data_IF_974357679497
#
_entry.id   IF_974357679497
#
_cell.length_a   1.000
_cell.length_b   1.000
_cell.length_c   1.000
_cell.angle_alpha   90.00
_cell.angle_beta   90.00
_cell.angle_gamma   90.00
#
_symmetry.space_group_name_H-M   'P 1'
#
loop_
_entity.id
_entity.type
_entity.pdbx_description
1 polymer ?
#
# COMPACT_ATOMS: atom_id res chain seq x y z
N UNK A 1 12.75 5.58 -56.65
CA UNK A 1 12.08 6.30 -55.02
C UNK A 1 13.55 5.80 -53.73
N UNK A 2 13.51 6.79 -52.73
CA UNK A 2 13.75 6.03 -51.74
C UNK A 2 13.41 4.99 -50.95
N UNK A 3 13.69 3.95 -50.41
CA UNK A 3 13.27 3.03 -49.89
C UNK A 3 12.36 3.76 -48.29
N UNK A 4 12.92 4.58 -48.11
CA UNK A 4 12.75 5.50 -46.99
C UNK A 4 11.90 6.13 -47.20
N UNK A 5 11.38 6.85 -47.87
CA UNK A 5 10.56 7.44 -48.80
C UNK A 5 9.11 6.83 -48.87
N UNK A 6 9.29 5.62 -49.46
CA UNK A 6 7.86 4.60 -49.91
C UNK A 6 7.44 4.45 -48.17
N UNK A 7 8.49 3.56 -47.05
CA UNK A 7 7.89 2.99 -45.71
C UNK A 7 7.07 4.35 -45.38
N UNK A 8 7.40 5.71 -45.34
CA UNK A 8 6.96 6.60 -45.00
C UNK A 8 5.64 7.40 -45.23
N UNK A 9 5.36 7.36 -46.29
CA UNK A 9 4.30 7.00 -47.22
C UNK A 9 3.30 5.84 -46.31
N UNK A 10 4.01 4.66 -46.54
CA UNK A 10 2.87 3.25 -45.84
C UNK A 10 2.51 3.81 -44.59
N UNK A 11 3.25 4.55 -43.36
CA UNK A 11 2.83 4.84 -42.16
C UNK A 11 1.55 6.06 -42.00
N UNK A 12 1.83 6.87 -42.82
CA UNK A 12 1.21 8.13 -43.15
C UNK A 12 -0.05 7.96 -43.45
N UNK A 13 -0.09 7.11 -44.56
CA UNK A 13 -1.72 6.39 -44.74
C UNK A 13 -2.42 5.45 -43.85
N UNK A 14 -1.59 4.77 -43.48
CA UNK A 14 -2.00 3.76 -42.15
C UNK A 14 -2.53 4.63 -40.65
N UNK A 15 -1.94 5.89 -40.46
CA UNK A 15 -1.89 6.37 -38.95
C UNK A 15 -3.59 7.57 -39.44
N UNK A 16 -3.39 7.77 -41.03
CA UNK A 16 -4.26 8.55 -41.42
C UNK A 16 -5.57 7.47 -41.59
N UNK A 17 -5.74 6.22 -41.60
CA UNK A 17 -6.82 5.51 -41.64
C UNK A 17 -7.29 5.21 -39.99
N UNK A 18 -6.28 5.01 -39.58
CA UNK A 18 -7.06 4.83 -38.56
C UNK A 18 -7.47 6.22 -37.26
N UNK A 19 -7.24 7.17 -37.60
CA UNK A 19 -7.29 8.11 -37.29
C UNK A 19 -9.25 8.62 -37.20
N UNK A 20 -8.79 8.31 -39.10
CA UNK A 20 -10.34 8.19 -39.48
C UNK A 20 -11.35 7.47 -38.71
N UNK A 21 -11.14 6.17 -38.60
CA UNK A 21 -11.79 5.06 -37.75
C UNK A 21 -12.31 5.35 -36.31
N UNK A 22 -10.98 6.03 -35.36
CA UNK A 22 -11.59 6.31 -34.35
C UNK A 22 -12.41 8.01 -33.91
N UNK A 23 -12.24 8.71 -35.01
CA UNK A 23 -13.59 9.67 -35.22
C UNK A 23 -14.82 9.01 -36.02
N UNK A 24 -14.89 8.08 -36.03
CA UNK A 24 -16.43 7.43 -36.25
C UNK A 24 -17.11 6.57 -35.84
N UNK A 25 -16.41 6.00 -34.20
CA UNK A 25 -16.76 5.32 -33.62
C UNK A 25 -17.64 6.45 -32.64
N UNK A 26 -18.98 6.04 -32.98
CA UNK A 26 -19.92 6.73 -32.18
C UNK A 26 -19.69 6.44 -30.28
N UNK A 27 -19.67 7.34 -29.25
CA UNK A 27 -19.37 6.99 -28.51
C UNK A 27 -20.58 6.11 -27.59
N UNK A 28 -20.22 5.15 -27.12
CA UNK A 28 -20.92 3.68 -26.45
C UNK A 28 -22.41 4.49 -25.39
N UNK A 29 -23.46 4.16 -26.12
CA UNK A 29 -24.59 4.54 -25.38
C UNK A 29 -24.49 4.18 -24.13
N UNK A 30 -25.16 4.48 -23.10
CA UNK A 30 -25.30 3.85 -21.44
C UNK A 30 -25.71 2.95 -21.89
N UNK A 31 -25.60 1.91 -20.97
CA UNK A 31 -26.85 0.75 -20.68
C UNK A 31 -27.78 1.39 -20.19
N UNK A 32 -28.96 0.71 -20.40
CA UNK A 32 -30.65 1.07 -20.38
C UNK A 32 -30.95 0.85 -18.84
N UNK A 33 -31.34 2.06 -17.66
CA UNK A 33 -31.75 1.25 -16.64
C UNK A 33 -32.94 0.58 -16.31
N UNK A 34 -32.77 -0.88 -15.52
CA UNK A 34 -34.00 -1.42 -15.66
C UNK A 34 -35.54 -1.08 -15.18
N UNK A 35 -36.51 -1.28 -15.78
CA UNK A 35 -37.53 -0.59 -16.12
C UNK A 35 -38.40 -0.71 -14.19
N UNK A 36 -38.89 -0.09 -13.64
CA UNK A 36 -39.99 -0.09 -12.51
C UNK A 36 -40.86 -1.13 -12.78
N UNK A 37 -41.09 -2.37 -11.81
CA UNK A 37 -41.95 -3.00 -12.21
C UNK A 37 -43.10 -2.83 -11.49
N UNK A 38 -44.49 -2.93 -12.45
CA UNK A 38 -45.66 -2.30 -12.35
C UNK A 38 -46.29 -2.26 -10.99
N UNK A 39 -46.51 -0.98 -10.42
CA UNK A 39 -46.91 -0.65 -8.84
C UNK A 39 -48.33 -1.32 -9.26
N UNK A 40 -49.46 -2.21 -8.88
CA UNK A 40 -50.39 -2.58 -9.15
C UNK A 40 -51.22 -1.51 -8.81
N UNK A 41 -52.12 -1.03 -9.06
CA UNK A 41 -53.69 -0.01 -8.89
C UNK A 41 -54.60 -0.27 -7.85
N UNK A 42 -54.33 0.13 -6.54
CA UNK A 42 -55.30 -0.38 -5.18
C UNK A 42 -56.04 1.19 -5.60
N UNK A 43 -57.08 0.97 -6.39
CA UNK A 43 -58.46 1.85 -5.85
C UNK A 43 -58.80 1.20 -4.50
N UNK A 44 -59.79 2.17 -3.82
CA UNK A 44 -59.76 2.05 -2.25
C UNK A 44 -60.94 1.40 -2.26
N UNK A 45 -61.43 -0.03 -1.21
CA UNK A 45 -62.68 0.51 -0.70
C UNK A 45 -62.38 -0.93 0.53
N UNK A 46 -63.35 -0.74 0.91
CA UNK A 46 -63.15 -1.52 2.51
C UNK A 46 -63.16 -2.50 3.08
N UNK A 47 -62.69 -3.44 3.93
CA UNK A 47 -62.97 -4.41 4.90
C UNK A 47 -62.66 -5.29 4.88
N UNK A 48 -61.83 -6.10 5.90
CA UNK A 48 -61.91 -7.74 6.67
C UNK A 48 -61.35 -8.15 6.28
N UNK A 49 -60.45 -8.88 7.40
CA UNK A 49 -59.62 -10.55 7.55
C UNK A 49 -59.39 -11.56 6.18
N UNK A 50 -58.85 -12.53 6.52
CA UNK A 50 -58.09 -13.14 8.01
C UNK A 50 -56.99 -14.16 7.18
N UNK A 51 -56.03 -14.54 7.69
CA UNK A 51 -55.50 -15.74 7.56
C UNK A 51 -55.20 -16.67 6.39
N UNK A 52 -53.84 -17.09 6.23
CA UNK A 52 -52.82 -17.94 7.12
C UNK A 52 -52.36 -19.18 6.19
N UNK A 53 -50.90 -19.57 6.47
CA UNK A 53 -50.75 -21.12 6.02
C UNK A 53 -50.45 -21.02 5.17
N UNK A 54 -48.74 -21.81 4.13
CA UNK A 54 -48.15 -22.25 5.10
C UNK A 54 -47.74 -23.40 4.20
N UNK A 55 -46.39 -23.82 4.38
CA UNK A 55 -45.15 -24.47 4.21
C UNK A 55 -45.46 -25.47 2.52
N UNK A 56 -44.12 -25.67 1.98
CA UNK A 56 -42.88 -26.22 1.99
C UNK A 56 -42.64 -27.62 1.12
N UNK A 57 -41.47 -27.59 0.63
CA UNK A 57 -40.24 -28.02 1.09
C UNK A 57 -39.35 -28.77 0.36
N UNK A 58 -38.15 -28.42 0.63
CA UNK A 58 -36.81 -29.26 0.32
C UNK A 58 -36.22 -29.48 -0.87
N UNK A 59 -34.84 -29.68 -1.49
CA UNK A 59 -33.94 -28.81 -0.78
C UNK A 59 -32.39 -29.49 -1.84
N UNK A 60 -30.99 -28.96 -2.10
CA UNK A 60 -30.27 -28.74 -0.67
C UNK A 60 -28.94 -27.81 -1.61
N UNK A 61 -28.17 -27.60 -0.60
CA UNK A 61 -26.68 -27.33 -0.78
C UNK A 61 -26.19 -26.32 -1.73
N UNK A 62 -25.71 -25.21 -1.81
CA UNK A 62 -24.55 -24.82 -0.65
C UNK A 62 -24.48 -22.69 -0.58
N UNK A 63 -24.43 -22.30 0.32
CA UNK A 63 -24.60 -20.57 0.18
C UNK A 63 -23.05 -20.21 0.97
N UNK A 64 -22.57 -19.33 -0.27
CA UNK A 64 -22.88 -17.52 -0.08
C UNK A 64 -22.27 -16.83 1.45
N UNK A 65 -21.38 -15.92 1.11
CA UNK A 65 -21.95 -14.94 1.67
C UNK A 65 -20.62 -13.93 1.94
N UNK A 66 -20.77 -12.72 0.92
CA UNK A 66 -20.36 -11.36 1.49
C UNK A 66 -20.90 -11.12 3.17
N UNK A 67 -20.10 -10.60 3.90
CA UNK A 67 -20.86 -9.55 4.90
C UNK A 67 -19.34 -8.17 4.93
N UNK A 68 -20.65 -7.65 5.75
CA UNK A 68 -19.84 -5.84 5.38
C UNK A 68 -19.15 -5.72 7.47
N UNK A 69 -18.59 -5.02 7.78
CA UNK A 69 -18.75 -4.31 8.74
C UNK A 69 -18.54 -5.00 10.06
N UNK A 70 -16.89 -3.96 10.74
CA UNK A 70 -17.58 -3.57 12.69
C UNK A 70 -16.14 -3.13 12.89
N UNK A 71 -15.82 -2.18 13.12
CA UNK A 71 -15.50 -1.40 14.52
C UNK A 71 -15.23 -2.55 15.50
N UNK A 72 -13.99 -1.53 16.17
CA UNK A 72 -13.63 -0.76 17.21
C UNK A 72 -13.16 -1.88 18.56
N UNK A 73 -11.62 -1.96 19.13
CA UNK A 73 -11.47 -2.77 20.24
C UNK A 73 -11.44 -4.39 20.19
N UNK A 74 -9.92 -4.85 20.52
CA UNK A 74 -9.17 -4.00 21.48
C UNK A 74 -7.39 -5.23 21.70
N UNK A 75 -6.51 -4.04 22.11
CA UNK A 75 -4.80 -5.25 22.76
C UNK A 75 -5.11 -6.43 23.21
N UNK A 76 -3.63 -6.44 22.84
CA UNK A 76 -2.79 -7.36 23.74
C UNK A 76 -1.54 -7.56 23.31
N UNK A 77 0.04 -6.83 23.79
CA UNK A 77 0.83 -7.64 23.95
C UNK A 77 1.84 -8.08 23.17
N UNK A 78 2.81 -7.55 22.99
CA UNK A 78 4.20 -8.30 22.70
C UNK A 78 5.04 -6.74 23.28
N UNK A 79 5.24 -6.93 23.96
CA UNK A 79 6.50 -5.99 24.82
C UNK A 79 8.07 -6.75 24.96
N UNK A 80 8.55 -6.44 24.04
CA UNK A 80 9.93 -6.92 24.03
C UNK A 80 10.54 -6.17 25.22
N UNK A 81 10.39 -6.31 26.01
CA UNK A 81 11.41 -5.76 27.44
C UNK A 81 13.32 -6.58 27.38
N UNK A 82 13.70 -5.44 27.04
CA UNK A 82 15.31 -5.94 26.89
C UNK A 82 15.71 -5.29 28.17
N UNK A 83 17.13 -5.88 29.20
CA UNK A 83 16.65 -5.97 30.81
C UNK A 83 18.09 -4.37 31.11
N UNK A 84 17.88 -3.97 31.73
CA UNK A 84 18.49 -2.43 32.69
C UNK A 84 19.98 -2.75 32.68
N UNK A 85 20.69 -1.68 32.26
CA UNK A 85 21.99 -1.14 33.25
C UNK A 85 21.77 0.25 33.66
N UNK A 86 22.25 0.16 34.83
CA UNK A 86 22.39 0.87 36.18
C UNK A 86 23.11 2.23 35.28
N UNK A 87 22.39 3.76 36.24
CA UNK A 87 23.19 4.64 36.47
C UNK A 87 23.35 5.97 35.51
N UNK A 88 22.36 6.56 36.21
CA UNK A 88 22.55 8.71 35.68
C UNK A 88 21.43 9.11 35.89
N UNK A 89 21.13 9.99 36.70
CA UNK A 89 19.76 11.23 36.11
C UNK A 89 19.79 11.67 35.18
N UNK A 90 19.17 12.44 34.47
CA UNK A 90 19.16 12.79 33.66
C UNK A 90 17.29 13.13 33.37
N UNK A 91 16.37 14.08 32.89
CA UNK A 91 14.89 13.74 32.26
C UNK A 91 15.49 12.67 31.31
N UNK A 92 15.09 11.18 31.66
CA UNK A 92 14.75 10.29 30.59
C UNK A 92 13.43 10.92 29.40
N UNK A 93 13.82 11.71 28.25
CA UNK A 93 12.42 11.33 27.33
C UNK A 93 12.51 10.11 26.68
N UNK A 94 11.62 9.64 26.78
CA UNK A 94 11.40 8.03 26.31
C UNK A 94 11.04 8.59 25.37
N UNK A 95 11.58 8.03 24.22
CA UNK A 95 11.40 7.93 23.08
C UNK A 95 10.68 6.41 22.88
N UNK A 96 9.58 6.86 21.77
CA UNK A 96 8.51 6.03 21.51
C UNK A 96 8.74 5.73 20.04
N UNK A 97 8.84 4.66 19.54
CA UNK A 97 9.20 4.01 18.48
C UNK A 97 7.30 2.67 17.96
N UNK A 98 7.02 3.23 16.85
CA UNK A 98 6.10 2.26 16.46
C UNK A 98 6.31 1.94 14.90
N UNK A 99 6.22 0.52 15.05
CA UNK A 99 5.89 0.05 13.27
C UNK A 99 4.88 0.36 12.62
N UNK A 100 5.11 0.88 11.66
CA UNK A 100 4.12 0.99 10.66
C UNK A 100 3.01 0.04 9.70
N UNK A 101 4.94 -0.37 8.43
CA UNK A 101 4.43 -1.39 7.96
C UNK A 101 5.82 -2.25 7.83
N UNK A 102 5.60 -3.29 7.46
CA UNK A 102 7.27 -4.36 7.38
C UNK A 102 7.28 -5.33 6.62
N UNK A 103 7.93 -5.61 5.63
CA UNK A 103 8.14 -6.45 5.02
C UNK A 103 9.65 -7.09 4.94
N UNK A 104 9.78 -7.49 6.20
CA UNK A 104 11.23 -7.87 6.61
C UNK A 104 11.55 -8.79 8.14
N UNK A 105 12.45 -9.67 8.21
CA UNK A 105 12.15 -11.12 9.25
C UNK A 105 12.47 -9.46 10.67
N UNK A 106 11.68 -9.72 11.92
CA UNK A 106 11.84 -9.60 12.99
C UNK A 106 13.39 -9.02 13.44
N UNK A 107 14.10 -10.22 13.22
CA UNK A 107 15.55 -9.72 14.04
C UNK A 107 15.87 -8.44 13.06
N UNK A 108 16.00 -8.45 11.80
CA UNK A 108 16.52 -7.13 10.78
C UNK A 108 15.51 -5.73 11.26
N UNK A 109 14.11 -6.21 11.14
CA UNK A 109 13.52 -4.86 12.02
C UNK A 109 14.27 -4.27 13.21
N UNK A 110 14.25 -5.27 14.10
CA UNK A 110 15.18 -4.96 15.69
C UNK A 110 16.27 -3.98 15.05
N UNK A 111 17.31 -4.58 14.42
CA UNK A 111 18.38 -3.91 13.63
C UNK A 111 18.07 -2.30 13.61
N UNK A 112 17.32 -2.16 12.90
CA UNK A 112 16.86 -0.79 11.78
C UNK A 112 16.54 -0.44 12.74
N UNK A 113 15.96 -0.48 14.04
CA UNK A 113 15.52 0.42 14.80
C UNK A 113 16.33 1.21 16.44
N UNK A 114 16.81 -0.40 16.25
CA UNK A 114 18.17 -0.18 17.41
C UNK A 114 19.39 1.03 16.50
N UNK A 115 19.52 0.56 14.89
CA UNK A 115 20.71 1.70 14.63
C UNK A 115 20.02 3.18 14.66
N UNK A 116 18.68 3.48 14.37
CA UNK A 116 17.76 4.20 14.28
C UNK A 116 17.69 5.25 15.62
N UNK A 117 17.51 4.79 17.08
CA UNK A 117 17.65 4.86 17.87
C UNK A 117 19.26 5.72 18.34
N UNK A 118 20.36 4.48 18.48
CA UNK A 118 21.72 4.98 18.77
C UNK A 118 22.27 6.15 17.70
N UNK A 119 22.07 6.57 16.42
CA UNK A 119 21.87 7.41 15.90
C UNK A 119 21.52 9.03 15.99
N UNK A 120 20.27 8.66 16.98
CA UNK A 120 18.95 9.78 17.17
C UNK A 120 19.83 9.97 18.46
N UNK A 121 20.26 9.45 19.41
CA UNK A 121 21.16 9.61 20.68
C UNK A 121 22.30 10.28 20.50
N UNK A 122 22.94 9.40 19.80
CA UNK A 122 24.20 10.25 19.50
C UNK A 122 23.75 11.95 18.09
N UNK A 123 23.13 12.02 18.01
CA UNK A 123 23.12 13.70 17.23
C UNK A 123 22.32 14.46 18.27
N UNK A 124 23.06 15.63 18.86
CA UNK A 124 22.12 16.50 19.72
C UNK A 124 21.08 17.40 19.31
N UNK A 125 20.72 17.28 17.78
CA UNK A 125 19.89 18.22 16.71
C UNK A 125 19.89 16.97 15.50
N UNK A 126 18.40 16.30 15.38
CA UNK A 126 18.07 15.09 14.79
C UNK A 126 18.21 16.00 13.13
N UNK A 127 19.40 15.93 12.44
CA UNK A 127 19.77 15.56 11.13
C UNK A 127 19.17 14.70 10.10
N UNK A 128 17.84 14.95 9.56
CA UNK A 128 16.86 14.01 9.09
C UNK A 128 18.36 12.81 7.46
N UNK A 129 19.38 13.89 7.30
CA UNK A 129 20.27 13.53 6.22
C UNK A 129 21.17 12.95 6.85
N UNK A 130 21.41 13.11 8.10
CA UNK A 130 22.74 11.76 8.67
C UNK A 130 22.00 10.88 8.96
N UNK A 131 21.00 11.05 9.49
CA UNK A 131 19.96 9.76 9.84
C UNK A 131 19.74 8.77 8.65
N UNK A 132 19.63 9.40 7.89
CA UNK A 132 19.14 8.15 6.42
C UNK A 132 20.60 7.48 5.75
N UNK A 133 21.42 8.67 5.89
CA UNK A 133 22.74 8.37 5.47
C UNK A 133 23.08 6.73 6.29
N UNK A 134 23.54 6.92 8.12
CA UNK A 134 23.86 6.02 8.79
C UNK A 134 23.09 4.77 8.78
N UNK A 135 21.68 4.80 8.67
CA UNK A 135 21.09 3.46 8.30
C UNK A 135 21.62 2.96 6.77
N UNK A 136 21.34 3.54 5.68
CA UNK A 136 21.60 3.18 3.99
C UNK A 136 23.15 2.35 4.48
N UNK A 137 23.92 3.37 4.79
CA UNK A 137 25.20 2.80 5.22
C UNK A 137 25.70 1.66 5.69
N UNK A 138 25.15 1.29 6.92
CA UNK A 138 24.71 -0.30 7.79
C UNK A 138 24.15 -1.35 7.11
N UNK A 139 23.09 -0.62 6.18
CA UNK A 139 22.20 -1.85 5.73
C UNK A 139 22.84 -2.82 4.27
N UNK A 140 23.44 -1.34 4.00
CA UNK A 140 24.18 -1.49 2.61
C UNK A 140 25.32 -2.63 2.66
N UNK A 141 25.70 -2.19 3.69
CA UNK A 141 27.39 -2.73 4.19
C UNK A 141 27.07 -4.05 4.81
N UNK A 142 26.07 -4.62 5.84
CA UNK A 142 26.30 -5.78 6.51
C UNK A 142 25.29 -6.72 5.48
N UNK A 143 24.18 -5.78 4.61
CA UNK A 143 23.56 -7.16 4.00
C UNK A 143 23.31 -6.68 2.53
N UNK A 144 24.12 -6.37 1.94
CA UNK A 144 24.39 -5.87 0.32
C UNK A 144 23.40 -4.47 0.11
N UNK A 145 24.11 -4.00 -0.74
CA UNK A 145 23.72 -2.98 -1.77
C UNK A 145 22.14 -3.80 -2.51
N UNK A 146 21.00 -2.78 -2.86
CA UNK A 146 21.39 -1.51 -3.05
C UNK A 146 19.84 -1.03 -2.05
N UNK A 147 20.44 -0.23 -0.49
CA UNK A 147 19.42 0.34 0.43
C UNK A 147 19.38 1.38 -0.28
N UNK A 148 17.97 1.78 0.50
CA UNK A 148 17.29 3.38 0.38
C UNK A 148 16.80 3.58 1.53
N UNK A 149 17.00 4.74 1.96
CA UNK A 149 16.47 5.13 3.46
C UNK A 149 15.73 6.85 3.09
N UNK A 150 14.85 6.78 3.64
CA UNK A 150 14.08 8.61 3.75
C UNK A 150 13.28 8.21 4.96
N UNK A 151 14.12 9.83 5.71
CA UNK A 151 13.63 10.25 6.71
C UNK A 151 13.01 11.51 6.45
N UNK A 152 11.64 11.72 7.45
CA UNK A 152 11.34 13.12 7.68
C UNK A 152 10.16 12.99 8.54
N UNK A 153 9.62 14.35 9.05
CA UNK A 153 8.43 14.50 9.15
C UNK A 153 7.15 14.20 8.86
N UNK A 154 7.19 14.24 7.45
CA UNK A 154 5.81 13.87 6.74
C UNK A 154 6.64 13.66 5.17
N UNK A 155 6.08 12.54 4.71
CA UNK A 155 5.92 12.46 3.15
C UNK A 155 5.14 11.00 2.72
N UNK A 156 5.03 11.46 1.62
CA UNK A 156 4.55 10.47 1.02
C UNK A 156 5.24 9.46 0.04
N UNK A 157 5.02 8.03 0.25
CA UNK A 157 5.80 7.06 -1.05
C UNK A 157 5.04 6.38 -1.80
N UNK A 158 5.52 6.31 -3.17
CA UNK A 158 4.97 4.61 -3.69
C UNK A 158 6.45 4.27 -4.83
N UNK A 159 6.70 3.04 -3.90
CA UNK A 159 8.07 2.75 -3.87
C UNK A 159 8.05 1.04 -4.62
N UNK A 160 8.75 0.70 -5.15
CA UNK A 160 8.69 -0.81 -5.83
C UNK A 160 10.14 -0.87 -5.03
N UNK A 161 9.95 -2.21 -4.18
CA UNK A 161 11.28 -2.86 -3.28
C UNK A 161 11.27 -4.25 -3.33
N UNK A 162 11.97 -4.55 -2.82
CA UNK A 162 12.48 -6.33 -2.86
C UNK A 162 11.67 -6.61 -1.73
N UNK A 163 11.81 -8.39 -2.21
CA UNK A 163 10.67 -9.30 -1.13
C UNK A 163 11.64 -9.05 0.54
N UNK A 164 11.17 -8.89 1.40
CA UNK A 164 11.77 -9.13 2.34
C UNK A 164 12.77 -7.99 3.14
N UNK A 165 12.62 -6.79 2.30
CA UNK A 165 13.66 -5.84 2.50
C UNK A 165 12.97 -4.58 2.47
N UNK A 166 12.01 -4.58 3.55
CA UNK A 166 10.86 -2.95 3.55
C UNK A 166 10.62 -2.80 5.33
N UNK A 167 11.09 -1.77 5.18
CA UNK A 167 10.53 -1.10 6.94
C UNK A 167 9.62 0.32 6.71
N UNK A 168 8.84 0.22 6.96
CA UNK A 168 8.15 2.08 7.95
C UNK A 168 8.04 1.92 8.87
N UNK A 169 8.96 2.69 9.29
CA UNK A 169 8.40 3.06 10.93
C UNK A 169 8.40 4.60 11.71
N UNK A 170 8.03 4.54 12.76
CA UNK A 170 8.09 6.12 13.26
C UNK A 170 8.72 6.50 14.97
N UNK A 171 9.45 7.30 14.58
CA UNK A 171 11.04 7.42 15.81
C UNK A 171 10.16 8.70 16.73
N UNK A 172 9.39 9.14 17.30
CA UNK A 172 8.46 10.07 17.86
C UNK A 172 8.14 10.37 16.90
N UNK A 173 8.64 12.00 16.50
CA UNK A 173 8.04 12.52 15.59
C UNK A 173 8.57 12.67 14.24
N UNK A 174 9.59 11.31 13.85
CA UNK A 174 10.23 11.05 12.90
C UNK A 174 9.82 10.13 12.16
N UNK A 175 9.29 9.80 10.50
CA UNK A 175 9.33 8.88 9.76
C UNK A 175 10.38 8.65 9.09
N UNK A 176 10.58 7.50 9.30
CA UNK A 176 11.78 6.84 8.36
C UNK A 176 11.04 5.29 7.86
N UNK A 177 11.22 5.72 6.29
CA UNK A 177 10.95 4.22 5.31
C UNK A 177 12.41 4.10 4.81
N UNK A 178 12.38 2.14 5.18
CA UNK A 178 13.98 2.00 4.75
C UNK A 178 13.51 0.87 4.16
N UNK A 179 13.91 0.49 2.71
CA UNK A 179 13.60 -0.03 1.83
C UNK A 179 14.62 -0.76 0.98
N UNK A 180 15.01 -2.20 0.02
CA UNK A 180 15.92 -2.55 -0.87
C UNK A 180 15.12 -2.61 -2.14
N UNK A 181 15.74 -2.28 -2.85
CA UNK A 181 15.99 -2.45 -4.43
C UNK A 181 16.39 -3.12 -5.20
N UNK A 182 16.24 -4.00 -6.01
CA UNK A 182 16.73 -5.33 -6.77
C UNK A 182 17.55 -4.53 -8.11
N UNK A 183 19.25 -3.73 -7.75
CA UNK A 183 19.72 -3.34 -8.69
C UNK A 183 20.69 -4.54 -9.22
N UNK A 184 20.31 -4.64 -10.74
CA UNK A 184 21.43 -5.91 -11.09
C UNK A 184 22.78 -5.02 -11.50
N UNK A 185 23.51 -5.02 -11.28
CA UNK A 185 24.93 -4.67 -11.11
C UNK A 185 25.56 -4.67 -12.24
N UNK A 186 25.75 -3.66 -13.18
CA UNK A 186 26.41 -3.63 -14.07
C UNK A 186 27.85 -3.82 -14.20
N UNK A 187 28.16 -5.11 -14.56
CA UNK A 187 29.62 -6.00 -14.98
C UNK A 187 30.01 -5.22 -15.81
N UNK A 188 30.19 -3.93 -16.02
CA UNK A 188 31.59 -3.45 -16.99
C UNK A 188 33.02 -4.09 -16.96
N UNK A 189 32.79 -5.19 -18.36
CA UNK A 189 34.30 -5.97 -18.04
C UNK A 189 35.36 -4.84 -18.72
N UNK A 190 36.31 -4.45 -17.79
CA UNK A 190 37.09 -3.05 -18.18
C UNK A 190 38.41 -3.87 -19.06
#
# INVERSE_FOLDING_TARGET
MDRASEELERRSRYLSSLVRRTKLADPPEPEPEPEPEPEREREREVAAKESGGGEGKGGKAVEEKEVKAAKEKKEKEKEAKVPRGEGGNGEEKKVAVRVRAADMPPALQRRAIRVALEATAAMPRIDSKRLALALKKEFDTTYGPAWHCIVGTSFGSYVTHSLGGFLYFSVDKLYILLFRTAVEPLSYQR
#
